data_IF_206781550648
#
_entry.id   IF_206781550648
#
_cell.length_a   1.000
_cell.length_b   1.000
_cell.length_c   1.000
_cell.angle_alpha   90.00
_cell.angle_beta   90.00
_cell.angle_gamma   90.00
#
_symmetry.space_group_name_H-M   'P 1'
#
loop_
_entity.id
_entity.type
_entity.pdbx_description
1 polymer ?
#
# COMPACT_ATOMS: atom_id res chain seq x y z
N UNK A 1 -1.56 -25.79 -12.86
CA UNK A 1 -1.07 -24.97 -12.49
C UNK A 1 -2.00 -24.94 -11.16
N UNK A 2 -1.72 -25.08 -9.99
CA UNK A 2 -2.33 -24.83 -8.46
C UNK A 2 -1.52 -24.79 -7.28
N UNK A 3 -0.08 -24.30 -7.62
CA UNK A 3 0.82 -23.91 -6.89
C UNK A 3 0.21 -22.79 -5.38
N UNK A 4 -0.53 -21.89 -5.91
CA UNK A 4 -0.87 -21.15 -4.63
C UNK A 4 -2.22 -21.99 -3.79
N UNK A 5 -2.82 -23.01 -4.25
CA UNK A 5 -3.55 -23.84 -3.83
C UNK A 5 -3.32 -24.60 -2.62
N UNK A 6 -2.02 -25.04 -2.80
CA UNK A 6 -1.43 -26.43 -2.25
C UNK A 6 -0.79 -26.14 -0.98
N UNK A 7 -1.21 -26.31 0.23
CA UNK A 7 -0.49 -25.64 1.63
C UNK A 7 0.63 -26.80 1.72
N UNK A 8 0.67 -27.82 1.35
CA UNK A 8 2.42 -28.22 1.30
C UNK A 8 3.50 -27.51 0.31
N UNK A 9 2.78 -27.00 -0.62
CA UNK A 9 4.06 -25.85 -1.52
C UNK A 9 3.95 -24.48 -1.61
N UNK A 10 3.15 -23.46 -0.77
CA UNK A 10 2.50 -22.58 -0.61
C UNK A 10 2.04 -22.43 0.35
N UNK A 11 2.09 -23.03 1.64
CA UNK A 11 0.85 -22.69 2.62
C UNK A 11 0.02 -21.46 2.34
N UNK A 12 -0.65 -21.90 0.96
CA UNK A 12 -1.50 -21.15 0.15
C UNK A 12 -3.28 -21.78 0.78
N UNK A 13 -4.18 -21.62 -0.08
CA UNK A 13 -5.01 -22.24 0.13
C UNK A 13 -6.17 -21.80 -1.01
N UNK A 14 -7.29 -21.71 -0.67
CA UNK A 14 -8.66 -21.63 -1.88
C UNK A 14 -8.19 -20.36 -2.66
N UNK A 15 -7.96 -20.31 -3.93
CA UNK A 15 -7.51 -19.31 -4.60
C UNK A 15 -8.72 -18.45 -5.27
N UNK A 16 -9.29 -17.48 -5.22
CA UNK A 16 -10.48 -17.34 -5.77
C UNK A 16 -10.55 -16.56 -7.05
N UNK A 17 -9.92 -15.62 -7.60
CA UNK A 17 -8.98 -15.44 -8.73
C UNK A 17 -7.79 -15.03 -8.99
N UNK A 18 -6.94 -14.86 -9.83
CA UNK A 18 -5.63 -14.61 -10.73
C UNK A 18 -5.98 -13.60 -11.51
N UNK A 19 -5.51 -13.09 -11.91
CA UNK A 19 -5.30 -11.62 -12.49
C UNK A 19 -4.06 -11.11 -13.24
N UNK A 20 -3.85 -11.51 -14.75
CA UNK A 20 -2.40 -11.27 -15.10
C UNK A 20 -2.26 -9.49 -15.25
N UNK A 21 -0.76 -9.02 -14.41
CA UNK A 21 -0.45 -7.92 -14.93
C UNK A 21 0.30 -7.41 -16.31
N UNK A 22 0.61 -5.91 -16.53
CA UNK A 22 1.11 -5.73 -17.99
C UNK A 22 2.73 -6.26 -17.87
N UNK A 23 3.03 -5.95 -16.78
CA UNK A 23 4.41 -6.35 -16.12
C UNK A 23 5.18 -7.60 -16.14
N UNK A 24 3.80 -8.75 -16.57
CA UNK A 24 4.47 -9.80 -16.64
C UNK A 24 4.43 -10.54 -14.93
N UNK A 25 3.83 -9.44 -13.99
CA UNK A 25 3.63 -10.03 -13.16
C UNK A 25 1.81 -10.66 -12.48
N UNK A 26 1.74 -11.38 -11.72
CA UNK A 26 0.05 -11.72 -11.35
C UNK A 26 -0.29 -11.62 -9.78
N UNK A 27 -1.55 -11.10 -9.67
CA UNK A 27 -2.38 -10.81 -8.75
C UNK A 27 -3.12 -11.65 -8.36
N UNK A 28 -3.31 -12.88 -7.24
CA UNK A 28 -3.37 -13.80 -6.56
C UNK A 28 -4.23 -13.36 -5.44
N UNK A 29 -5.92 -13.24 -5.46
CA UNK A 29 -6.76 -13.24 -4.74
C UNK A 29 -7.06 -14.58 -4.09
N UNK A 30 -7.51 -15.04 -2.66
CA UNK A 30 -7.75 -15.98 -1.75
C UNK A 30 -9.03 -16.06 -1.51
N UNK A 31 -10.04 -16.83 -1.51
CA UNK A 31 -10.71 -16.50 -0.43
C UNK A 31 -10.76 -16.51 1.04
N UNK A 32 -9.64 -16.56 1.37
CA UNK A 32 -9.22 -16.71 3.21
C UNK A 32 -8.29 -15.76 2.95
N UNK A 33 -8.42 -14.40 3.58
CA UNK A 33 -7.26 -13.71 3.66
C UNK A 33 -5.83 -14.32 4.54
N UNK A 34 -6.12 -14.78 5.23
CA UNK A 34 -4.80 -15.98 6.00
C UNK A 34 -4.23 -16.85 5.20
N UNK A 35 -5.13 -17.41 3.97
CA UNK A 35 -4.25 -17.90 3.62
C UNK A 35 -3.23 -17.49 2.25
N UNK A 36 -3.50 -15.87 2.21
CA UNK A 36 -2.47 -15.02 1.45
C UNK A 36 -1.64 -14.55 2.07
N UNK A 37 -1.88 -13.97 3.72
CA UNK A 37 -0.80 -13.95 4.94
C UNK A 37 0.33 -14.52 4.93
N UNK A 38 -0.51 -16.21 5.10
CA UNK A 38 0.50 -17.52 5.12
C UNK A 38 1.50 -17.96 3.74
N UNK A 39 1.06 -17.40 2.47
CA UNK A 39 1.91 -17.13 1.85
C UNK A 39 3.30 -16.44 1.77
N UNK A 40 2.82 -14.96 1.91
CA UNK A 40 3.49 -14.04 1.83
C UNK A 40 4.65 -14.37 3.40
N UNK A 41 4.03 -15.10 4.32
CA UNK A 41 5.08 -15.55 5.07
C UNK A 41 6.39 -16.36 4.89
N UNK A 42 5.85 -17.14 4.05
CA UNK A 42 6.69 -18.16 3.43
C UNK A 42 8.32 -16.97 2.82
N UNK A 43 9.23 -18.37 2.99
CA UNK A 43 10.68 -17.51 2.95
C UNK A 43 11.01 -17.53 1.46
N UNK A 44 10.25 -18.60 0.83
CA UNK A 44 10.63 -18.75 -0.60
C UNK A 44 9.97 -19.23 -1.27
N UNK A 45 9.35 -19.07 -2.64
CA UNK A 45 8.30 -19.70 -3.31
C UNK A 45 9.18 -19.68 -4.90
N UNK A 46 9.18 -21.37 -5.06
CA UNK A 46 9.92 -21.99 -6.31
C UNK A 46 8.55 -22.71 -6.81
N UNK A 47 8.21 -22.32 -8.24
CA UNK A 47 7.65 -23.17 -9.05
C UNK A 47 7.98 -23.29 -9.97
N UNK A 48 8.35 -24.68 -10.46
CA UNK A 48 9.46 -25.43 -11.74
C UNK A 48 10.36 -24.85 -11.42
N UNK A 49 11.51 -23.90 -12.46
CA UNK A 49 12.58 -23.71 -12.33
C UNK A 49 12.79 -22.06 -12.16
N UNK A 50 11.44 -21.41 -11.41
CA UNK A 50 11.36 -19.92 -11.40
C UNK A 50 11.21 -20.02 -9.67
N UNK A 51 12.29 -19.21 -8.96
CA UNK A 51 11.65 -18.31 -8.11
C UNK A 51 10.79 -17.28 -8.16
N UNK A 52 10.00 -17.45 -7.23
CA UNK A 52 8.68 -16.09 -7.70
C UNK A 52 8.91 -14.99 -6.03
N UNK A 53 8.74 -13.39 -6.59
CA UNK A 53 8.66 -12.48 -5.36
C UNK A 53 7.68 -12.55 -5.37
N UNK A 54 6.87 -12.65 -3.52
CA UNK A 54 5.47 -12.79 -3.19
C UNK A 54 5.80 -10.95 -2.57
N UNK A 55 4.85 -10.75 -2.69
CA UNK A 55 4.60 -9.57 -2.03
C UNK A 55 3.00 -9.25 -1.41
N UNK A 56 2.66 -8.80 -0.27
CA UNK A 56 1.06 -8.62 0.04
C UNK A 56 0.45 -7.44 -0.71
N UNK A 57 -0.48 -7.52 -1.34
CA UNK A 57 -0.95 -6.58 -2.00
C UNK A 57 -2.37 -6.25 -1.29
N UNK A 58 -2.18 -4.72 -0.97
CA UNK A 58 -3.70 -4.23 -0.37
C UNK A 58 -4.47 -3.42 -1.19
N UNK A 59 -5.45 -3.44 -1.53
CA UNK A 59 -6.49 -2.01 -2.23
C UNK A 59 -7.47 -2.32 -1.53
N UNK A 60 -8.22 -1.34 -2.14
CA UNK A 60 -9.80 -1.16 -1.68
C UNK A 60 -10.45 -1.50 -3.26
N UNK A 61 -10.90 -2.86 -3.38
CA UNK A 61 -11.96 -2.60 -3.89
C UNK A 61 -12.67 -2.08 -3.64
N UNK A 62 -13.42 -0.93 -4.71
CA UNK A 62 -14.94 -0.46 -4.44
C UNK A 62 -15.76 -0.93 -5.53
N UNK A 63 -16.29 -2.12 -5.29
CA UNK A 63 -17.32 -3.03 -5.47
C UNK A 63 -17.86 -4.11 -5.54
N UNK A 64 -18.82 -4.27 -5.60
CA UNK A 64 -20.05 -4.88 -5.51
C UNK A 64 -20.33 -6.17 -4.31
N UNK A 65 -19.75 -6.38 -3.97
CA UNK A 65 -19.66 -7.72 -2.94
C UNK A 65 -18.57 -7.52 -1.84
N UNK A 66 -18.31 -6.29 -1.11
CA UNK A 66 -17.58 -6.10 -0.05
C UNK A 66 -18.42 -6.34 1.52
N UNK A 67 -18.47 -8.15 1.64
CA UNK A 67 -19.33 -8.23 2.86
C UNK A 67 -17.73 -8.96 3.69
N UNK A 68 -16.32 -8.55 3.24
CA UNK A 68 -15.91 -8.83 4.19
C UNK A 68 -15.45 -7.57 5.24
N UNK A 69 -16.03 -8.15 6.40
CA UNK A 69 -16.27 -7.10 7.66
C UNK A 69 -14.66 -6.33 7.87
N UNK A 70 -14.40 -5.38 7.35
CA UNK A 70 -13.06 -4.44 7.43
C UNK A 70 -13.15 -4.01 8.58
N UNK A 71 -12.55 -5.19 9.78
CA UNK A 71 -12.05 -5.46 11.41
C UNK A 71 -11.04 -4.46 11.37
N UNK A 72 -11.24 -2.72 11.55
CA UNK A 72 -10.86 -1.78 11.70
C UNK A 72 -9.68 -1.89 13.44
N UNK A 73 -9.95 -2.90 13.89
CA UNK A 73 -9.55 -3.29 15.07
C UNK A 73 -8.39 -4.35 15.18
N UNK A 74 -8.16 -5.06 14.03
CA UNK A 74 -6.74 -5.53 13.63
C UNK A 74 -5.59 -5.13 12.97
N UNK A 75 -6.12 -4.07 12.49
CA UNK A 75 -5.00 -3.30 11.46
C UNK A 75 -4.96 -1.78 12.00
N UNK A 76 -3.90 -1.74 13.54
CA UNK A 76 -3.06 -1.01 13.19
C UNK A 76 -1.74 -0.35 12.49
N UNK A 77 -2.61 -0.01 11.31
CA UNK A 77 -1.34 0.53 10.48
C UNK A 77 -0.94 1.94 11.03
N UNK A 78 0.15 2.14 11.64
CA UNK A 78 0.78 3.13 11.80
C UNK A 78 0.62 4.09 10.59
N UNK A 79 0.52 4.93 11.08
CA UNK A 79 -0.08 6.38 10.04
C UNK A 79 1.31 6.65 9.84
N UNK A 80 1.62 6.93 8.38
CA UNK A 80 3.42 7.00 8.18
C UNK A 80 3.38 8.66 8.81
N UNK A 81 4.55 9.04 9.07
CA UNK A 81 4.18 10.28 9.98
C UNK A 81 4.62 11.30 8.85
N UNK A 82 5.48 11.05 7.82
CA UNK A 82 6.28 11.25 6.52
C UNK A 82 5.48 10.89 5.17
N UNK A 83 5.28 11.08 3.98
CA UNK A 83 5.66 10.64 2.74
C UNK A 83 6.39 11.31 2.05
N UNK A 84 7.11 10.50 1.25
CA UNK A 84 8.27 11.46 0.41
C UNK A 84 7.77 10.98 -1.00
N UNK A 85 7.75 12.26 -1.78
CA UNK A 85 7.17 12.32 -2.88
C UNK A 85 8.31 12.79 -3.47
N UNK A 86 8.45 11.39 -4.58
CA UNK A 86 9.87 10.95 -5.69
C UNK A 86 9.79 11.62 -6.62
N UNK A 87 8.41 12.10 -7.42
CA UNK A 87 8.79 12.61 -8.79
C UNK A 87 7.57 13.85 -8.82
N UNK A 88 8.04 14.51 -8.08
CA UNK A 88 7.07 15.93 -8.35
C UNK A 88 8.44 16.80 -8.94
N UNK A 89 7.67 17.78 -10.56
CA UNK A 89 8.39 18.43 -11.23
C UNK A 89 9.00 19.82 -10.92
N UNK A 90 10.17 19.23 -11.22
CA UNK A 90 11.22 20.33 -10.69
C UNK A 90 11.20 21.96 -10.43
N UNK A 91 10.39 22.54 -11.72
CA UNK A 91 9.93 23.53 -11.70
C UNK A 91 8.82 23.93 -10.82
N UNK A 92 7.88 23.40 -10.75
CA UNK A 92 6.80 22.99 -9.35
C UNK A 92 6.77 23.11 -8.07
N UNK A 93 8.32 22.29 -7.74
CA UNK A 93 9.01 22.17 -6.49
C UNK A 93 9.75 23.64 -6.17
N UNK A 94 10.65 24.40 -7.00
CA UNK A 94 11.39 24.84 -7.22
C UNK A 94 10.38 26.75 -6.92
N UNK A 95 9.16 26.96 -7.49
CA UNK A 95 8.14 27.79 -7.13
C UNK A 95 7.57 27.40 -5.79
N UNK A 96 7.41 26.67 -5.17
CA UNK A 96 6.26 26.27 -3.92
C UNK A 96 7.73 26.72 -2.71
N UNK A 97 8.86 26.48 -3.35
CA UNK A 97 10.34 26.65 -1.85
C UNK A 97 10.35 28.19 -2.30
N UNK A 98 10.21 29.06 -3.67
CA UNK A 98 10.27 30.07 -3.75
C UNK A 98 9.26 31.45 -3.33
N UNK A 99 8.29 30.48 -2.83
CA UNK A 99 6.78 31.22 -2.95
C UNK A 99 6.25 30.74 -1.19
N UNK A 100 6.37 31.14 -0.11
CA UNK A 100 6.18 31.48 1.37
C UNK A 100 4.58 31.37 1.14
N UNK A 101 3.88 32.93 0.67
CA UNK A 101 2.48 32.58 0.52
C UNK A 101 1.16 31.57 0.23
N UNK A 102 2.07 31.28 -0.81
CA UNK A 102 1.58 29.81 -1.90
C UNK A 102 1.74 28.34 -1.03
N UNK A 103 3.00 28.33 0.00
CA UNK A 103 2.77 26.83 0.41
C UNK A 103 2.08 27.76 2.00
N UNK A 104 2.13 28.30 2.39
CA UNK A 104 1.01 28.58 3.74
C UNK A 104 -0.61 28.33 3.12
N UNK A 105 -0.83 28.81 2.12
CA UNK A 105 -2.11 28.74 1.44
C UNK A 105 -2.57 27.24 1.34
N UNK A 106 -1.31 26.13 0.74
CA UNK A 106 -1.57 25.10 0.47
C UNK A 106 -1.60 24.29 2.03
N UNK A 107 -0.94 24.21 2.71
CA UNK A 107 -0.78 23.81 3.79
C UNK A 107 -2.15 24.30 4.71
N UNK A 108 -3.03 25.48 4.35
CA UNK A 108 -4.31 25.55 5.14
C UNK A 108 -5.19 24.96 4.57
N UNK A 109 -5.05 24.54 3.49
CA UNK A 109 -5.97 23.69 2.63
C UNK A 109 -5.93 21.81 3.36
N UNK A 110 -4.61 21.87 3.28
CA UNK A 110 -4.05 20.42 3.34
C UNK A 110 -4.24 19.85 5.04
N UNK A 111 -4.10 21.08 6.17
CA UNK A 111 -4.97 20.87 7.31
C UNK A 111 -5.93 20.38 7.53
N UNK A 112 -6.73 20.92 7.09
CA UNK A 112 -8.56 20.28 6.68
C UNK A 112 -8.65 18.98 6.45
N UNK A 113 -7.35 18.26 5.92
CA UNK A 113 -7.01 16.69 5.59
C UNK A 113 -6.01 16.42 6.62
N UNK A 114 -5.77 16.77 7.70
CA UNK A 114 -4.72 16.83 8.92
C UNK A 114 -2.97 16.02 7.55
N UNK A 115 -3.44 16.90 6.74
CA UNK A 115 -2.01 16.74 6.69
C UNK A 115 -1.54 18.11 6.44
N UNK A 116 0.27 18.08 5.81
CA UNK A 116 1.06 19.62 5.85
C UNK A 116 1.96 19.04 4.72
N UNK A 117 2.40 19.77 3.62
CA UNK A 117 3.86 19.72 3.03
C UNK A 117 4.74 20.05 3.43
N UNK A 118 6.05 19.52 3.38
CA UNK A 118 7.13 20.15 4.01
C UNK A 118 8.04 20.15 2.59
N UNK A 119 9.13 21.43 1.99
CA UNK A 119 10.09 21.41 1.74
C UNK A 119 11.62 21.35 2.04
N UNK A 120 12.38 19.82 2.03
CA UNK A 120 13.88 20.37 2.74
C UNK A 120 14.44 19.88 1.50
N UNK A 121 15.44 18.89 1.97
CA UNK A 121 16.16 17.96 0.70
C UNK A 121 15.00 17.70 -0.58
N UNK A 122 14.16 16.87 -0.02
CA UNK A 122 12.98 16.91 -1.14
C UNK A 122 11.25 16.65 -0.67
N UNK A 123 10.50 16.80 -1.51
CA UNK A 123 9.08 17.49 -0.73
C UNK A 123 8.54 16.00 -0.39
N UNK A 124 8.07 16.46 1.14
CA UNK A 124 7.69 15.71 2.01
C UNK A 124 6.82 15.90 2.41
N UNK A 125 5.23 15.12 2.67
CA UNK A 125 3.70 15.37 2.85
C UNK A 125 3.80 14.34 4.58
N UNK A 126 3.58 15.27 5.57
CA UNK A 126 3.26 14.68 7.32
C UNK A 126 2.16 14.95 7.05
N UNK A 127 1.98 13.48 8.29
CA UNK A 127 0.62 13.61 8.80
C UNK A 127 0.51 14.03 9.93
N UNK A 128 -0.98 14.77 10.34
CA UNK A 128 -1.46 15.99 11.64
C UNK A 128 -1.94 15.15 12.57
N UNK A 129 -2.58 13.85 12.30
CA UNK A 129 -2.79 12.81 12.89
C UNK A 129 -2.10 12.50 14.04
N UNK A 130 -2.81 12.55 15.31
CA UNK A 130 -1.69 12.13 16.40
C UNK A 130 -2.22 10.78 16.50
N UNK A 131 -1.44 9.91 16.73
CA UNK A 131 -1.47 8.53 17.22
C UNK A 131 -1.85 8.38 18.25
N UNK A 132 -3.31 7.96 18.02
CA UNK A 132 -4.20 7.58 19.41
C UNK A 132 -3.55 6.91 20.56
N UNK A 133 -3.57 7.55 21.52
CA UNK A 133 -2.63 6.48 22.64
C UNK A 133 -3.24 4.94 22.50
N UNK A 134 -2.24 4.11 22.28
CA UNK A 134 -2.55 2.81 22.38
C UNK A 134 -2.80 2.43 23.94
#
# INVERSE_FOLDING_TARGET
KKYFQSKARSDGGLVHRVTPREDGCFTVKFKQEEDALRVCKKSSHVMSDATLTVTPLFFFELGDNCNGIYDVSKHSVPLPSVLIMENVDDHFENFLKQSNPVVEQLNLELKKKHAKVVFDEKTQMECLLDPAPL
#
